data_IF_812690640299
#
_entry.id   IF_812690640299
#
_cell.length_a   1.000
_cell.length_b   1.000
_cell.length_c   1.000
_cell.angle_alpha   90.00
_cell.angle_beta   90.00
_cell.angle_gamma   90.00
#
_symmetry.space_group_name_H-M   'P 1'
#
loop_
_entity.id
_entity.type
_entity.pdbx_description
1 polymer ?
#
# COMPACT_ATOMS: atom_id res chain seq x y z
N UNK A 1 -26.67 -7.33 -14.15
CA UNK A 1 -27.06 -6.51 -14.67
C UNK A 1 -26.20 -5.39 -14.19
N UNK A 2 -25.56 -5.05 -15.43
CA UNK A 2 -23.85 -4.33 -15.34
C UNK A 2 -24.20 -3.23 -14.80
N UNK A 3 -25.43 -2.65 -14.73
CA UNK A 3 -25.82 -1.23 -14.56
C UNK A 3 -25.13 -1.13 -12.44
N UNK A 4 -25.16 -2.42 -11.89
CA UNK A 4 -24.58 -2.47 -10.38
C UNK A 4 -22.81 -2.22 -10.06
N UNK A 5 -21.95 -2.04 -11.46
CA UNK A 5 -20.66 -2.09 -11.28
C UNK A 5 -20.47 -0.67 -11.79
N UNK A 6 -21.21 0.03 -12.67
CA UNK A 6 -21.01 1.14 -12.82
C UNK A 6 -21.09 2.40 -11.83
N UNK A 7 -21.53 1.84 -10.43
CA UNK A 7 -21.78 2.72 -9.30
C UNK A 7 -20.75 2.56 -8.36
N UNK A 8 -19.89 1.60 -8.96
CA UNK A 8 -18.80 1.21 -7.78
C UNK A 8 -17.61 2.35 -8.11
N UNK A 9 -17.38 3.80 -7.43
CA UNK A 9 -16.33 4.48 -7.46
C UNK A 9 -14.68 3.81 -7.33
N UNK A 10 -14.84 3.04 -5.99
CA UNK A 10 -13.93 2.61 -5.99
C UNK A 10 -14.46 2.25 -4.64
N UNK A 11 -13.14 2.47 -3.23
CA UNK A 11 -12.72 1.27 -2.06
C UNK A 11 -11.34 2.58 -1.53
N UNK A 12 -11.50 2.49 -0.15
CA UNK A 12 -10.63 3.53 0.89
C UNK A 12 -10.38 2.63 1.21
N UNK A 13 -8.87 3.01 2.25
CA UNK A 13 -8.28 1.81 3.09
C UNK A 13 -8.44 2.83 4.72
N UNK A 14 -8.85 2.77 4.92
CA UNK A 14 -9.76 3.51 6.67
C UNK A 14 -8.24 2.58 7.92
N UNK A 15 -7.85 3.39 8.51
CA UNK A 15 -6.66 3.27 9.26
C UNK A 15 -8.29 4.09 11.04
N UNK A 16 -8.45 3.32 11.97
CA UNK A 16 -9.03 3.85 12.97
C UNK A 16 -7.86 4.38 14.06
N UNK A 17 -8.36 5.35 14.80
CA UNK A 17 -7.21 6.03 14.91
C UNK A 17 -7.37 5.54 16.74
N UNK A 18 -7.98 4.83 17.05
CA UNK A 18 -7.92 4.68 18.70
C UNK A 18 -6.40 4.21 19.43
N UNK A 19 -5.98 3.44 18.16
CA UNK A 19 -4.31 3.06 19.16
C UNK A 19 -2.76 3.55 17.99
N UNK A 20 -3.97 4.94 17.58
CA UNK A 20 -2.34 5.40 15.97
C UNK A 20 -2.27 6.84 16.65
N UNK A 21 -0.93 7.32 16.69
CA UNK A 21 -0.80 8.08 17.30
C UNK A 21 0.27 9.00 16.11
N UNK A 22 0.98 10.62 15.87
CA UNK A 22 1.21 10.49 14.61
C UNK A 22 3.24 9.89 14.76
N UNK A 23 3.53 9.52 16.05
CA UNK A 23 4.45 8.73 16.14
C UNK A 23 4.53 7.29 15.10
N UNK A 24 3.42 6.81 15.07
CA UNK A 24 3.05 5.41 14.39
C UNK A 24 2.21 5.40 13.16
N UNK A 25 1.63 6.78 13.18
CA UNK A 25 0.98 6.47 12.26
C UNK A 25 1.49 6.22 10.12
N UNK A 26 2.68 6.58 10.00
CA UNK A 26 3.13 6.39 8.64
C UNK A 26 4.04 4.95 8.96
N UNK A 27 4.18 3.91 9.85
CA UNK A 27 5.05 2.96 9.75
C UNK A 27 3.91 1.84 9.85
N UNK A 28 2.21 2.45 10.87
CA UNK A 28 1.16 1.05 10.68
C UNK A 28 0.18 1.62 9.30
N UNK A 29 0.30 2.59 8.81
CA UNK A 29 -0.12 2.73 7.42
C UNK A 29 0.28 1.91 6.15
N UNK A 30 1.87 2.78 6.01
CA UNK A 30 2.94 2.22 5.05
C UNK A 30 3.57 0.56 5.67
N UNK A 31 3.48 -0.17 4.78
CA UNK A 31 3.12 -0.27 3.43
C UNK A 31 2.07 -1.39 2.83
N UNK A 32 1.19 -0.72 4.18
CA UNK A 32 0.09 -1.76 3.96
C UNK A 32 -1.28 -0.86 2.94
N UNK A 33 -1.28 0.13 3.06
CA UNK A 33 -2.33 0.60 2.28
C UNK A 33 -1.56 0.64 0.51
N UNK A 34 -0.09 1.11 0.51
CA UNK A 34 0.55 0.81 -0.61
C UNK A 34 -0.39 -0.27 -1.61
N UNK A 35 -0.46 -1.56 -0.76
CA UNK A 35 -1.19 -2.60 -1.30
C UNK A 35 -2.71 -2.40 -2.08
N UNK A 36 -3.74 -1.71 -1.31
CA UNK A 36 -4.79 -1.14 -1.37
C UNK A 36 -4.52 -0.41 -2.81
N UNK A 37 -3.70 0.50 -2.26
CA UNK A 37 -3.24 1.64 -3.39
C UNK A 37 -3.09 1.03 -5.10
N UNK A 38 -2.17 0.22 -5.28
CA UNK A 38 -2.17 -0.91 -6.20
C UNK A 38 -3.10 -1.66 -6.60
N UNK A 39 -4.32 -2.11 -6.02
CA UNK A 39 -5.95 -2.78 -6.36
C UNK A 39 -6.65 -1.73 -7.09
N UNK A 40 -6.57 -0.52 -6.43
CA UNK A 40 -7.28 0.31 -7.02
C UNK A 40 -7.05 1.05 -8.36
N UNK A 41 -5.51 0.74 -8.59
CA UNK A 41 -5.03 1.48 -9.71
C UNK A 41 -5.06 0.67 -10.65
N UNK A 42 -4.27 -0.38 -10.22
CA UNK A 42 -3.89 -1.34 -11.64
C UNK A 42 -5.25 -2.38 -11.82
N UNK A 43 -5.31 -2.72 -13.48
CA UNK A 43 -6.42 -3.42 -14.34
C UNK A 43 -6.44 -4.82 -13.14
N UNK A 44 -7.66 -5.04 -13.60
CA UNK A 44 -8.02 -6.27 -12.35
C UNK A 44 -7.59 -7.85 -13.03
N UNK A 45 -6.67 -7.65 -14.23
CA UNK A 45 -5.88 -8.76 -14.65
C UNK A 45 -4.54 -8.94 -13.72
N UNK A 46 -4.08 -7.85 -12.96
CA UNK A 46 -2.81 -7.66 -11.85
C UNK A 46 -3.31 -8.71 -10.80
N UNK A 47 -3.42 -9.77 -10.48
CA UNK A 47 -3.67 -9.58 -9.68
C UNK A 47 -2.50 -11.50 -8.87
N UNK A 48 -1.48 -11.18 -9.34
CA UNK A 48 0.15 -11.60 -8.51
C UNK A 48 0.19 -11.49 -7.16
N UNK A 49 -0.10 -12.34 -6.69
CA UNK A 49 0.90 -11.51 -4.68
C UNK A 49 2.13 -12.14 -5.16
N UNK A 50 2.76 -13.03 -5.79
CA UNK A 50 4.33 -12.88 -5.44
C UNK A 50 4.63 -11.93 -6.40
N UNK A 51 4.79 -11.61 -7.09
CA UNK A 51 5.17 -10.22 -8.06
C UNK A 51 4.65 -9.35 -7.21
N UNK A 52 3.27 -8.61 -6.74
CA UNK A 52 3.63 -7.33 -6.15
C UNK A 52 4.26 -7.46 -4.59
N UNK A 53 4.20 -8.36 -4.17
CA UNK A 53 5.03 -8.12 -2.76
C UNK A 53 6.74 -8.11 -2.97
N UNK A 54 7.34 -8.65 -4.53
CA UNK A 54 8.69 -7.86 -4.60
C UNK A 54 8.60 -6.70 -5.06
N UNK A 55 7.67 -5.95 -5.50
CA UNK A 55 7.65 -4.54 -5.90
C UNK A 55 7.20 -3.81 -4.30
N UNK A 56 6.46 -4.30 -4.02
CA UNK A 56 5.91 -3.37 -2.48
C UNK A 56 6.71 -3.43 -1.55
N UNK A 57 8.11 -4.04 -1.51
CA UNK A 57 9.16 -4.19 -0.95
C UNK A 57 9.47 -3.33 -1.24
N UNK A 58 9.76 -3.00 -2.42
CA UNK A 58 10.46 -1.69 -2.84
C UNK A 58 10.38 -0.27 -2.77
N UNK A 59 9.22 -0.47 -2.25
CA UNK A 59 8.62 1.11 -1.70
C UNK A 59 8.33 1.44 -0.40
N UNK A 60 8.91 -0.09 0.75
CA UNK A 60 8.87 0.22 1.75
C UNK A 60 9.26 1.49 2.33
N UNK A 61 9.14 2.45 3.03
CA UNK A 61 10.57 3.27 3.65
C UNK A 61 11.32 3.33 4.86
N UNK A 62 11.24 1.93 5.02
CA UNK A 62 12.00 1.04 5.91
C UNK A 62 13.28 0.45 5.29
N UNK A 63 13.23 0.47 3.63
CA UNK A 63 13.86 -0.28 2.92
C UNK A 63 14.62 0.97 2.35
N UNK A 64 13.83 2.14 2.30
CA UNK A 64 14.26 3.02 1.77
C UNK A 64 15.68 3.73 3.11
N UNK A 65 14.85 3.80 4.24
CA UNK A 65 16.09 4.61 5.10
C UNK A 65 17.09 3.82 5.92
N UNK A 66 17.16 2.00 5.12
CA UNK A 66 18.58 1.00 5.47
C UNK A 66 19.10 1.09 4.23
N UNK A 67 18.69 1.52 2.87
CA UNK A 67 19.23 1.68 1.55
C UNK A 67 20.11 3.11 1.88
N UNK A 68 19.49 3.83 2.23
CA UNK A 68 20.48 5.37 2.61
C UNK A 68 21.19 4.96 3.29
N UNK A 69 20.96 4.60 4.65
CA UNK A 69 22.49 4.36 5.76
C UNK A 69 23.45 3.74 5.20
N UNK A 70 23.09 2.80 4.18
CA UNK A 70 24.20 1.47 3.60
C UNK A 70 25.30 2.31 2.52
N UNK A 71 24.93 3.76 2.01
CA UNK A 71 25.27 4.16 1.36
C UNK A 71 26.55 4.88 1.20
N UNK A 72 26.84 5.08 2.85
CA UNK A 72 27.90 5.92 3.63
C UNK A 72 28.93 5.10 4.24
N UNK A 73 29.07 4.14 3.89
CA UNK A 73 30.20 2.86 4.22
C UNK A 73 30.88 3.15 3.24
#
# INVERSE_FOLDING_TARGET
SDDAKIRILGGEACLWGEFVDGTNLLARLWPKTAAVAERLWSAASVNNSKDAQFRLVSINLTTFTNKHCRTHI
#
